data_IF_985981935038
#
_entry.id   IF_985981935038
#
_cell.length_a   1.000
_cell.length_b   1.000
_cell.length_c   1.000
_cell.angle_alpha   90.00
_cell.angle_beta   90.00
_cell.angle_gamma   90.00
#
_symmetry.space_group_name_H-M   'P 1'
#
loop_
_entity.id
_entity.type
_entity.pdbx_description
1 polymer ?
#
# COMPACT_ATOMS: atom_id res chain seq x y z
N UNK A 1 13.05 1.51 -13.20
CA UNK A 1 13.31 0.30 -12.63
C UNK A 1 14.27 0.16 -12.19
N UNK A 2 14.73 -0.10 -10.72
CA UNK A 2 15.82 0.12 -9.62
C UNK A 2 16.71 -1.09 -10.29
N UNK A 3 17.84 -0.91 -11.12
CA UNK A 3 18.63 -1.39 -11.11
C UNK A 3 18.83 -2.83 -10.09
N UNK A 4 19.33 -3.77 -10.56
CA UNK A 4 19.82 -5.31 -9.79
C UNK A 4 18.65 -5.48 -8.86
N UNK A 5 16.95 -4.88 -8.80
CA UNK A 5 15.90 -5.58 -8.08
C UNK A 5 15.33 -6.27 -9.05
N UNK A 6 14.64 -7.43 -8.26
CA UNK A 6 13.47 -8.45 -9.10
C UNK A 6 12.84 -8.12 -9.89
N UNK A 7 13.10 -8.25 -11.21
CA UNK A 7 11.82 -7.26 -12.29
C UNK A 7 10.25 -7.77 -11.61
N UNK A 8 10.04 -8.78 -10.92
CA UNK A 8 8.73 -9.10 -10.21
C UNK A 8 8.06 -8.41 -8.90
N UNK A 9 8.93 -7.67 -8.47
CA UNK A 9 9.16 -6.43 -7.18
C UNK A 9 8.41 -5.01 -7.63
N UNK A 10 8.42 -4.87 -9.39
CA UNK A 10 7.98 -3.21 -9.69
C UNK A 10 8.71 -2.11 -9.31
N UNK A 11 9.95 -2.68 -8.77
CA UNK A 11 10.30 -1.36 -7.76
C UNK A 11 10.97 -0.45 -8.73
N UNK A 12 10.29 1.26 -8.90
CA UNK A 12 10.78 2.30 -9.47
C UNK A 12 11.76 2.87 -8.90
N UNK A 13 12.45 3.91 -9.80
CA UNK A 13 13.60 4.42 -8.94
C UNK A 13 12.80 6.11 -8.60
N UNK A 14 11.73 6.11 -9.02
CA UNK A 14 10.92 7.26 -8.60
C UNK A 14 9.40 6.89 -7.62
N UNK A 15 9.62 5.54 -6.74
CA UNK A 15 8.74 5.57 -5.58
C UNK A 15 8.91 6.01 -4.56
N UNK A 16 8.07 6.88 -3.30
CA UNK A 16 8.77 7.19 -2.78
C UNK A 16 9.82 7.40 -1.64
N UNK A 17 10.18 6.00 -1.48
CA UNK A 17 11.31 5.75 -0.85
C UNK A 17 12.70 6.70 -1.21
N UNK A 18 12.51 6.63 -2.53
CA UNK A 18 13.81 6.67 -3.23
C UNK A 18 13.53 8.55 -2.80
N UNK A 19 12.47 8.95 -2.72
CA UNK A 19 12.06 10.19 -3.06
C UNK A 19 12.74 11.02 -1.83
N UNK A 20 11.87 9.92 -0.76
CA UNK A 20 12.62 10.53 0.51
C UNK A 20 13.55 10.71 1.09
N UNK A 21 14.17 9.00 0.83
CA UNK A 21 15.60 9.28 0.52
C UNK A 21 16.73 10.10 0.29
N UNK A 22 16.52 10.39 -1.33
CA UNK A 22 17.41 11.82 -1.47
C UNK A 22 16.76 13.19 -0.90
N UNK A 23 15.60 13.86 -0.55
CA UNK A 23 15.28 14.69 0.35
C UNK A 23 16.01 14.70 1.55
N UNK A 24 16.03 13.62 2.37
CA UNK A 24 16.68 13.84 3.41
C UNK A 24 18.28 13.45 3.51
N UNK A 25 18.68 12.94 1.98
CA UNK A 25 20.42 12.59 2.46
C UNK A 25 20.61 11.51 3.20
N UNK A 26 19.38 10.30 3.12
CA UNK A 26 19.76 8.98 3.63
C UNK A 26 19.87 7.97 2.57
N UNK A 27 21.13 6.88 3.08
CA UNK A 27 20.82 5.66 2.40
C UNK A 27 19.86 5.07 2.23
N UNK A 28 19.67 4.44 0.91
CA UNK A 28 18.17 3.70 1.01
C UNK A 28 18.72 2.19 0.90
N UNK A 29 17.74 1.10 1.70
CA UNK A 29 17.69 -0.25 1.36
C UNK A 29 16.12 -0.32 1.13
N UNK A 30 15.96 -0.48 -0.12
CA UNK A 30 14.59 -0.44 -1.10
C UNK A 30 14.50 -1.56 -1.22
N UNK A 31 13.69 -2.77 -0.37
CA UNK A 31 13.19 -4.00 -0.36
C UNK A 31 11.79 -4.57 -0.87
N UNK A 32 11.42 -3.32 -0.86
CA UNK A 32 9.53 -2.99 -1.37
C UNK A 32 9.76 -4.05 -2.53
N UNK A 33 8.25 -4.89 -3.04
CA UNK A 33 8.20 -5.71 -3.59
C UNK A 33 6.42 -6.05 -4.00
N UNK A 34 6.03 -5.30 -5.59
CA UNK A 34 4.53 -5.69 -5.76
C UNK A 34 3.61 -7.02 -5.09
N UNK A 35 3.01 -7.31 -4.58
CA UNK A 35 2.06 -8.16 -4.35
C UNK A 35 2.22 -8.25 -2.64
N UNK A 36 3.04 -8.12 -2.06
CA UNK A 36 3.30 -8.10 -0.38
C UNK A 36 2.82 -8.23 0.12
N UNK A 37 2.65 -9.15 1.28
CA UNK A 37 1.32 -9.52 1.87
C UNK A 37 2.25 -9.04 3.78
N UNK A 38 1.65 -9.14 4.63
CA UNK A 38 2.43 -9.21 5.85
C UNK A 38 3.12 -10.69 6.20
N UNK A 39 2.87 -11.68 5.65
CA UNK A 39 3.40 -12.53 6.00
C UNK A 39 4.77 -12.57 4.89
N UNK A 40 4.47 -12.27 3.95
CA UNK A 40 6.11 -11.34 3.04
C UNK A 40 7.38 -10.81 3.79
N UNK A 41 6.58 -9.70 4.52
CA UNK A 41 7.26 -8.90 5.34
C UNK A 41 7.80 -9.78 5.95
N UNK A 42 6.96 -10.28 7.05
CA UNK A 42 7.51 -11.08 8.03
C UNK A 42 8.39 -11.94 8.04
N UNK A 43 7.75 -13.50 7.81
CA UNK A 43 8.57 -14.58 7.38
C UNK A 43 8.71 -15.78 5.80
N UNK A 44 7.76 -15.03 5.39
CA UNK A 44 7.62 -15.61 3.85
C UNK A 44 8.55 -15.49 2.81
N UNK A 45 8.93 -16.05 1.93
CA UNK A 45 10.08 -15.74 0.60
C UNK A 45 8.96 -15.35 -0.30
N UNK A 46 9.47 -14.18 -0.97
CA UNK A 46 7.88 -14.23 -2.19
C UNK A 46 9.00 -13.33 -3.63
N UNK A 47 9.06 -15.17 -4.11
CA UNK A 47 9.36 -15.09 -5.74
C UNK A 47 10.69 -15.23 -5.39
N UNK A 48 11.79 -15.92 -4.42
CA UNK A 48 13.06 -16.41 -4.34
C UNK A 48 13.65 -15.17 -3.26
N UNK A 49 12.97 -13.87 -3.34
CA UNK A 49 13.23 -12.48 -2.59
C UNK A 49 13.23 -13.41 -0.84
N UNK A 50 14.18 -13.15 0.15
CA UNK A 50 14.06 -13.37 1.37
C UNK A 50 12.81 -12.40 2.29
N UNK A 51 12.01 -12.58 3.19
CA UNK A 51 11.18 -11.67 3.66
C UNK A 51 12.15 -10.44 4.05
N UNK A 52 11.99 -9.51 3.50
CA UNK A 52 11.77 -8.15 4.18
C UNK A 52 12.08 -7.74 5.43
N UNK A 53 11.94 -7.93 6.30
CA UNK A 53 12.24 -7.95 8.20
C UNK A 53 13.91 -8.02 7.80
N UNK A 54 14.32 -9.34 6.46
CA UNK A 54 15.98 -9.51 6.76
C UNK A 54 16.75 -8.18 6.80
N UNK A 55 15.95 -7.61 5.79
CA UNK A 55 16.59 -6.31 5.38
C UNK A 55 17.20 -5.33 6.75
N UNK A 56 16.49 -5.82 7.55
CA UNK A 56 16.71 -4.66 9.00
C UNK A 56 18.33 -4.96 9.66
N UNK A 57 19.04 -4.61 9.92
CA UNK A 57 20.32 -4.94 10.86
C UNK A 57 20.44 -4.23 12.12
N UNK A 58 19.31 -3.01 12.35
CA UNK A 58 19.25 -1.86 13.79
C UNK A 58 20.17 -1.08 13.38
N UNK A 59 20.90 -0.51 12.10
CA UNK A 59 21.55 0.67 11.68
C UNK A 59 20.21 1.75 10.89
N UNK A 60 19.14 1.14 10.92
CA UNK A 60 18.01 1.88 10.16
C UNK A 60 17.63 3.42 11.19
N UNK A 61 18.00 4.74 10.58
CA UNK A 61 16.96 5.87 11.44
C UNK A 61 15.41 5.96 11.07
N UNK A 62 15.34 5.43 9.96
CA UNK A 62 14.00 5.76 9.23
C UNK A 62 13.44 4.34 8.46
N UNK A 63 12.50 3.67 8.61
CA UNK A 63 11.43 2.70 8.22
C UNK A 63 9.93 3.03 7.77
N UNK A 64 9.86 3.21 6.65
CA UNK A 64 8.57 3.49 6.38
C UNK A 64 7.71 1.74 5.54
N UNK A 65 6.89 2.07 6.22
CA UNK A 65 5.93 0.85 5.56
C UNK A 65 4.55 1.19 5.01
N UNK A 66 4.30 0.27 3.83
CA UNK A 66 2.60 0.02 2.85
C UNK A 66 2.72 -1.36 2.80
N UNK A 67 1.52 -1.71 3.74
CA UNK A 67 1.31 -2.97 3.86
C UNK A 67 -0.18 -3.42 3.96
N UNK A 68 -0.15 -4.66 4.14
CA UNK A 68 -1.61 -5.15 4.48
C UNK A 68 -2.97 -4.83 3.46
N UNK A 69 -2.54 -3.97 2.06
CA UNK A 69 -3.54 -3.98 1.58
C UNK A 69 -3.88 -5.36 0.27
N UNK A 70 -2.86 -6.14 0.08
CA UNK A 70 -2.96 -7.63 -0.36
C UNK A 70 -3.42 -8.68 0.75
N UNK A 71 -2.94 -9.09 1.95
CA UNK A 71 -3.64 -9.04 2.88
C UNK A 71 -4.90 -9.08 3.04
N UNK A 72 -5.81 -7.83 3.12
CA UNK A 72 -7.14 -7.65 2.26
C UNK A 72 -7.72 -7.85 0.96
N UNK A 73 -7.01 -7.84 0.16
CA UNK A 73 -7.73 -7.68 -1.01
C UNK A 73 -7.88 -7.09 -1.76
N UNK A 74 -7.89 -5.77 -1.14
CA UNK A 74 -8.19 -4.26 -1.64
C UNK A 74 -7.85 -4.34 -2.86
N UNK A 75 -6.27 -3.48 -3.62
CA UNK A 75 -6.25 -3.67 -4.73
C UNK A 75 -6.36 -4.96 -5.55
N UNK A 76 -5.76 -6.25 -5.36
CA UNK A 76 -6.95 -7.13 -5.95
C UNK A 76 -8.20 -7.13 -6.35
N UNK A 77 -9.10 -6.83 -5.47
CA UNK A 77 -10.36 -6.48 -6.15
C UNK A 77 -10.77 -5.93 -6.89
N UNK A 78 -10.17 -4.34 -6.70
CA UNK A 78 -10.13 -3.34 -7.49
C UNK A 78 -9.82 -3.80 -9.23
N UNK A 79 -8.48 -4.14 -9.19
CA UNK A 79 -7.91 -5.04 -10.38
C UNK A 79 -8.46 -5.71 -11.12
N UNK A 80 -8.88 -7.17 -10.40
CA UNK A 80 -9.66 -8.20 -10.76
C UNK A 80 -11.35 -7.09 -11.38
N UNK A 81 -11.96 -6.10 -10.97
CA UNK A 81 -13.16 -5.53 -11.26
C UNK A 81 -13.21 -5.14 -12.66
N UNK A 82 -11.84 -4.23 -12.56
CA UNK A 82 -11.75 -3.15 -13.73
C UNK A 82 -10.70 -4.06 -15.35
N UNK A 83 -10.18 -5.32 -15.05
CA UNK A 83 -9.31 -5.75 -15.68
C UNK A 83 -9.76 -7.44 -16.83
N UNK A 84 -10.59 -7.55 -15.89
CA UNK A 84 -11.32 -8.98 -15.77
C UNK A 84 -12.80 -9.28 -16.85
N UNK A 85 -12.60 -10.33 -17.79
CA UNK A 85 -13.84 -10.20 -18.26
C UNK A 85 -14.83 -10.23 -16.95
N UNK A 86 -16.00 -10.57 -17.17
CA UNK A 86 -17.48 -11.16 -16.19
C UNK A 86 -16.95 -12.24 -15.99
N UNK A 87 -17.03 -13.41 -17.25
CA UNK A 87 -17.11 -14.73 -16.66
C UNK A 87 -15.80 -14.71 -15.64
N UNK A 88 -14.25 -14.48 -16.16
CA UNK A 88 -13.00 -14.64 -14.93
C UNK A 88 -13.60 -14.56 -13.64
N UNK A 89 -14.40 -13.53 -13.23
CA UNK A 89 -14.78 -12.54 -12.03
C UNK A 89 -15.56 -14.03 -11.54
N UNK A 90 -15.99 -14.86 -12.13
CA UNK A 90 -17.04 -16.20 -11.46
C UNK A 90 -15.82 -17.33 -10.94
N UNK A 91 -14.88 -17.27 -11.50
CA UNK A 91 -14.06 -18.58 -11.53
C UNK A 91 -13.12 -18.17 -10.19
N UNK A 92 -12.83 -18.95 -9.15
CA UNK A 92 -12.37 -19.32 -7.60
C UNK A 92 -10.92 -19.35 -8.30
N UNK A 93 -10.21 -18.50 -7.58
CA UNK A 93 -9.80 -17.80 -6.51
C UNK A 93 -10.22 -16.33 -6.88
N UNK A 94 -10.57 -16.08 -8.11
CA UNK A 94 -11.02 -14.50 -8.43
C UNK A 94 -12.32 -13.72 -7.67
N UNK A 95 -13.33 -14.94 -7.87
CA UNK A 95 -14.52 -14.93 -7.47
C UNK A 95 -14.63 -13.94 -5.56
N UNK A 96 -13.42 -15.11 -4.79
CA UNK A 96 -13.79 -15.11 -3.50
C UNK A 96 -13.27 -13.16 -3.22
N UNK A 97 -12.25 -12.56 -4.00
CA UNK A 97 -12.39 -11.21 -3.99
C UNK A 97 -13.33 -10.38 -3.80
N UNK A 98 -14.56 -10.69 -4.38
CA UNK A 98 -15.98 -10.01 -4.30
C UNK A 98 -16.68 -10.24 -3.28
N UNK A 99 -16.74 -11.30 -2.41
CA UNK A 99 -17.60 -12.27 -1.60
C UNK A 99 -16.95 -10.97 -0.41
N UNK A 100 -18.07 -10.39 0.22
CA UNK A 100 -18.17 -9.34 1.28
C UNK A 100 -17.66 -10.10 2.66
N UNK A 101 -18.34 -11.48 2.81
CA UNK A 101 -17.48 -12.01 3.86
C UNK A 101 -16.25 -12.88 4.56
N UNK A 102 -15.96 -13.12 3.35
CA UNK A 102 -14.01 -13.22 2.46
C UNK A 102 -13.69 -11.56 2.75
N UNK A 103 -13.81 -11.05 2.87
CA UNK A 103 -12.95 -9.48 2.82
C UNK A 103 -13.36 -9.36 4.43
N UNK A 104 -14.54 -9.63 4.74
CA UNK A 104 -14.72 -9.39 6.50
C UNK A 104 -13.93 -9.81 7.04
N UNK A 105 -13.57 -11.15 7.25
CA UNK A 105 -12.43 -12.17 7.65
C UNK A 105 -11.54 -11.84 7.38
N UNK A 106 -10.95 -10.98 6.46
CA UNK A 106 -9.44 -10.71 6.59
C UNK A 106 -9.59 -9.30 7.10
N UNK A 107 -10.12 -8.59 6.88
CA UNK A 107 -10.39 -6.87 7.66
C UNK A 107 -10.10 -7.33 9.35
N UNK A 108 -10.58 -8.67 9.39
CA UNK A 108 -10.74 -8.58 11.23
C UNK A 108 -9.42 -9.21 11.71
N UNK A 109 -8.55 -9.87 11.02
CA UNK A 109 -7.29 -10.79 10.94
C UNK A 109 -6.07 -9.62 10.56
N UNK A 110 -6.55 -8.38 10.05
CA UNK A 110 -5.49 -7.59 9.39
C UNK A 110 -4.55 -6.56 10.54
N UNK A 111 -5.24 -6.46 11.68
CA UNK A 111 -5.11 -5.35 12.38
C UNK A 111 -3.73 -6.14 13.33
N UNK A 112 -3.90 -7.35 13.80
CA UNK A 112 -3.00 -8.28 14.27
C UNK A 112 -2.01 -8.65 14.12
N UNK A 113 -2.10 -9.05 12.48
CA UNK A 113 -1.42 -9.19 11.51
C UNK A 113 -0.10 -7.70 11.01
N UNK A 114 -0.43 -6.26 11.13
CA UNK A 114 -0.11 -5.33 11.32
C UNK A 114 0.51 -5.05 12.30
N UNK A 115 0.51 -5.04 13.63
CA UNK A 115 0.53 -5.16 14.97
C UNK A 115 2.08 -6.14 14.84
N UNK A 116 1.50 -7.30 14.42
CA UNK A 116 3.09 -8.19 14.92
C UNK A 116 4.20 -7.37 13.82
N UNK A 117 3.69 -6.87 12.58
CA UNK A 117 4.65 -6.04 11.55
C UNK A 117 5.63 -5.20 12.44
N UNK A 118 4.69 -4.16 13.07
CA UNK A 118 4.95 -3.17 14.14
C UNK A 118 6.13 -3.28 14.99
N UNK A 119 5.85 -4.77 15.63
CA UNK A 119 6.24 -5.53 16.98
C UNK A 119 7.59 -5.70 16.15
N UNK A 120 7.83 -6.11 15.45
CA UNK A 120 9.01 -7.32 14.64
C UNK A 120 9.43 -6.46 13.91
N UNK A 121 9.47 -4.91 13.44
CA UNK A 121 10.18 -3.84 12.72
C UNK A 121 11.22 -3.09 14.03
N UNK A 122 10.17 -2.74 15.21
CA UNK A 122 10.41 -2.02 16.09
C UNK A 122 11.78 -3.23 16.83
N UNK A 123 11.36 -4.21 17.16
CA UNK A 123 12.65 -5.06 17.42
C UNK A 123 13.64 -5.22 16.82
N UNK A 124 13.33 -5.01 15.48
CA UNK A 124 15.37 -5.18 14.88
C UNK A 124 15.54 -4.19 14.40
N UNK A 125 15.01 -2.95 14.48
CA UNK A 125 15.53 -1.15 14.25
C UNK A 125 15.01 -1.09 15.38
N UNK A 126 15.66 -1.09 16.94
CA UNK A 126 14.92 0.06 18.01
C UNK A 126 15.43 1.54 18.25
N UNK A 127 16.36 1.93 17.17
CA UNK A 127 16.76 3.53 17.06
C UNK A 127 15.77 4.35 16.03
N UNK A 128 15.30 3.07 15.28
CA UNK A 128 14.89 3.66 13.82
C UNK A 128 13.06 4.34 14.41
N UNK A 129 12.54 5.45 13.53
CA UNK A 129 11.58 5.85 13.64
C UNK A 129 10.56 4.93 12.47
N UNK A 130 9.31 4.36 12.72
CA UNK A 130 8.75 3.73 11.78
C UNK A 130 7.39 4.10 11.40
N UNK A 131 7.45 4.41 10.87
CA UNK A 131 6.10 4.91 9.60
C UNK A 131 5.53 4.41 8.84
N UNK A 132 4.25 3.71 9.67
CA UNK A 132 3.18 2.85 8.47
C UNK A 132 3.08 4.35 7.64
N UNK A 133 2.53 4.23 6.29
CA UNK A 133 2.11 4.78 5.26
C UNK A 133 1.03 4.32 4.88
N UNK A 134 -0.20 4.76 4.80
CA UNK A 134 -1.54 4.10 4.98
C UNK A 134 -1.86 4.41 3.00
N UNK A 135 -2.57 3.57 2.49
CA UNK A 135 -2.83 3.75 1.28
C UNK A 135 -3.61 4.75 0.22
N UNK A 136 -3.39 5.62 -0.46
CA UNK A 136 -3.98 6.88 -1.12
C UNK A 136 -5.47 6.16 -1.49
N UNK A 137 -6.32 7.19 -1.61
CA UNK A 137 -7.79 7.12 -2.04
C UNK A 137 -7.62 6.61 -3.53
N UNK A 138 -8.33 5.40 -3.55
CA UNK A 138 -8.35 5.09 -5.14
C UNK A 138 -9.75 5.25 -5.16
N UNK A 139 -10.56 5.16 -4.79
CA UNK A 139 -11.83 5.85 -5.11
C UNK A 139 -12.51 7.17 -4.91
N UNK A 140 -13.74 7.53 -5.73
CA UNK A 140 -14.32 8.64 -5.46
C UNK A 140 -15.15 8.98 -4.30
N UNK A 141 -15.28 9.58 -3.54
CA UNK A 141 -16.77 9.52 -2.53
C UNK A 141 -17.96 9.34 -3.02
N UNK A 142 -19.05 9.31 -2.27
CA UNK A 142 -19.79 8.20 -2.15
C UNK A 142 -20.45 9.24 -3.08
N UNK A 143 -21.48 8.63 -3.94
CA UNK A 143 -22.30 9.67 -4.71
C UNK A 143 -21.37 10.32 -6.32
N UNK A 144 -20.16 10.12 -5.95
CA UNK A 144 -19.53 9.96 -7.49
C UNK A 144 -19.50 8.68 -8.18
N UNK A 145 -19.07 8.92 -9.21
CA UNK A 145 -19.14 7.13 -10.43
C UNK A 145 -17.83 7.10 -10.59
N UNK A 146 -17.19 5.71 -10.22
CA UNK A 146 -16.13 5.13 -10.17
C UNK A 146 -15.66 4.82 -11.61
N UNK A 147 -16.17 5.62 -12.72
CA UNK A 147 -16.07 5.03 -14.32
C UNK A 147 -17.36 3.61 -14.47
N UNK A 148 -16.56 2.64 -14.92
CA UNK A 148 -17.51 1.16 -15.28
C UNK A 148 -17.53 0.62 -14.30
N UNK A 149 -16.59 0.59 -12.98
CA UNK A 149 -16.85 -0.46 -11.70
C UNK A 149 -18.29 -0.53 -11.34
N UNK A 150 -18.61 -1.82 -11.14
CA UNK A 150 -20.00 -1.98 -10.67
C UNK A 150 -20.21 -1.28 -9.40
N UNK A 151 -21.20 -0.97 -8.66
CA UNK A 151 -21.51 0.04 -7.79
C UNK A 151 -20.95 -0.63 -6.49
N UNK A 152 -21.67 -2.15 -6.38
CA UNK A 152 -21.38 -2.83 -4.94
C UNK A 152 -20.00 -3.45 -5.06
N UNK A 153 -19.06 -3.62 -5.78
CA UNK A 153 -17.56 -3.61 -5.72
C UNK A 153 -16.85 -2.16 -5.21
N UNK A 154 -17.26 -0.70 -5.80
CA UNK A 154 -17.29 0.11 -5.51
C UNK A 154 -17.49 0.28 -3.76
N UNK A 155 -18.94 0.22 -3.24
CA UNK A 155 -18.92 0.02 -1.75
C UNK A 155 -18.34 -0.88 -0.71
N UNK A 156 -17.87 -2.20 -1.55
CA UNK A 156 -17.15 -3.44 -1.02
C UNK A 156 -15.81 -2.72 -0.61
N UNK A 157 -14.70 -1.95 -1.81
CA UNK A 157 -13.98 -1.43 -2.15
C UNK A 157 -13.78 -0.27 -0.76
N UNK A 158 -14.61 0.82 -0.90
CA UNK A 158 -14.47 1.77 0.20
C UNK A 158 -14.69 1.52 1.33
N UNK A 159 -15.27 -0.13 1.59
CA UNK A 159 -15.51 -0.81 3.13
C UNK A 159 -13.82 -0.83 3.65
N UNK A 160 -13.75 -1.81 2.57
CA UNK A 160 -11.64 -2.35 3.10
C UNK A 160 -10.95 -1.23 3.21
N UNK A 161 -11.13 -0.51 2.15
CA UNK A 161 -10.14 0.78 2.51
C UNK A 161 -10.47 1.96 3.93
N UNK A 162 -11.61 1.78 4.41
CA UNK A 162 -11.71 2.38 5.56
C UNK A 162 -12.17 2.27 6.82
N UNK A 163 -11.68 0.67 6.94
CA UNK A 163 -11.54 -0.51 7.63
C UNK A 163 -9.64 -0.93 7.69
N UNK A 164 -9.33 -0.58 6.35
CA UNK A 164 -7.26 -0.76 6.34
C UNK A 164 -7.21 0.42 6.93
N UNK A 165 -7.58 1.66 6.55
CA UNK A 165 -7.04 2.85 7.26
C UNK A 165 -6.89 2.60 8.49
N UNK A 166 -8.35 2.35 9.07
CA UNK A 166 -8.80 2.64 10.79
C UNK A 166 -7.14 1.33 11.31
N UNK A 167 -7.25 0.41 10.74
CA UNK A 167 -6.41 -0.50 11.35
C UNK A 167 -4.91 -0.54 11.61
N UNK A 168 -4.55 0.25 10.34
CA UNK A 168 -3.72 0.93 10.08
C UNK A 168 -3.18 1.82 10.94
N UNK A 169 -3.64 2.50 11.39
CA UNK A 169 -3.84 3.43 12.35
C UNK A 169 -3.61 3.02 13.96
N UNK A 170 -4.43 2.05 13.97
CA UNK A 170 -4.70 1.52 15.51
C UNK A 170 -3.32 0.72 15.61
N UNK A 171 -2.80 0.28 14.72
CA UNK A 171 -1.80 -1.12 14.80
C UNK A 171 -0.33 -0.40 14.92
N UNK A 172 -0.23 1.17 14.04
CA UNK A 172 1.40 1.79 14.41
C UNK A 172 0.89 2.43 15.97
N UNK A 173 -0.12 3.40 16.42
CA UNK A 173 -0.20 3.49 17.80
C UNK A 173 -0.37 2.33 18.78
N UNK A 174 -0.44 0.76 18.80
CA UNK A 174 -0.57 -0.20 19.52
C UNK A 174 1.10 -0.24 19.48
N UNK A 175 2.08 0.51 18.61
CA UNK A 175 3.74 -0.81 18.20
C UNK A 175 4.28 0.42 18.27
N UNK A 176 3.71 1.24 19.10
CA UNK A 176 5.03 2.60 19.07
C UNK A 176 5.56 3.20 17.89
N UNK A 177 4.51 2.82 16.90
CA UNK A 177 4.78 3.41 15.15
C UNK A 177 3.83 4.46 14.60
N UNK A 178 5.10 5.17 14.27
CA UNK A 178 4.01 6.30 13.62
C UNK A 178 2.99 6.07 12.17
N UNK A 179 2.40 6.90 11.77
CA UNK A 179 1.49 7.11 11.24
C UNK A 179 1.21 8.09 9.94
N UNK A 180 1.59 8.01 8.69
CA UNK A 180 1.66 9.10 7.39
C UNK A 180 0.36 8.79 7.02
N UNK A 181 -0.86 9.51 7.03
CA UNK A 181 -2.30 9.51 6.40
C UNK A 181 -2.29 10.10 5.05
N UNK A 182 -1.64 9.27 4.25
CA UNK A 182 -1.59 9.59 2.60
C UNK A 182 -3.14 9.27 2.08
N UNK A 183 -4.00 8.11 2.72
CA UNK A 183 -5.48 8.37 2.56
C UNK A 183 -6.00 9.67 2.77
N UNK A 184 -6.17 9.95 3.64
CA UNK A 184 -6.73 11.18 4.17
C UNK A 184 -6.22 12.94 3.35
N UNK A 185 -5.05 12.59 3.03
CA UNK A 185 -4.15 13.66 2.49
C UNK A 185 -4.67 13.53 0.90
N UNK A 186 -5.35 12.74 0.34
CA UNK A 186 -5.36 12.24 -0.98
C UNK A 186 -6.93 11.77 -1.47
N UNK A 187 -7.82 12.44 -0.52
CA UNK A 187 -9.27 12.70 -0.70
C UNK A 187 -9.87 13.21 -1.95
N UNK A 188 -9.16 14.38 -1.77
CA UNK A 188 -9.49 14.90 -3.07
C UNK A 188 -8.50 14.40 -4.55
N UNK A 189 -7.94 13.63 -4.61
CA UNK A 189 -6.57 13.59 -5.48
C UNK A 189 -7.00 12.05 -6.00
N UNK A 190 -8.28 11.43 -5.67
CA UNK A 190 -8.72 9.97 -6.61
C UNK A 190 -8.51 10.00 -7.87
N UNK A 191 -8.36 9.01 -8.65
CA UNK A 191 -8.20 8.31 -10.12
C UNK A 191 -9.31 9.35 -11.08
N UNK A 192 -10.58 9.96 -10.22
CA UNK A 192 -11.01 10.36 -10.92
C UNK A 192 -11.25 12.44 -10.61
N UNK A 193 -10.78 12.38 -10.12
CA UNK A 193 -10.37 13.93 -9.61
C UNK A 193 -9.60 14.51 -11.15
N UNK A 194 -9.41 16.00 -11.14
CA UNK A 194 -8.93 16.83 -11.93
C UNK A 194 -7.42 16.95 -11.95
N UNK A 195 -6.63 16.16 -10.66
CA UNK A 195 -5.40 16.02 -10.18
C UNK A 195 -5.14 14.95 -9.30
N UNK A 196 -5.53 13.81 -10.01
CA UNK A 196 -5.13 12.27 -9.96
C UNK A 196 -3.93 12.16 -9.56
N UNK A 197 -3.76 11.52 -8.09
CA UNK A 197 -2.57 10.73 -7.32
C UNK A 197 -2.55 9.16 -7.46
N UNK A 198 -3.52 8.90 -8.42
CA UNK A 198 -3.67 7.08 -8.55
C UNK A 198 -4.25 7.13 -9.65
N UNK A 199 -3.75 6.21 -10.70
CA UNK A 199 -4.36 5.24 -12.12
C UNK A 199 -5.80 5.04 -11.99
N UNK A 200 -6.65 5.30 -12.49
CA UNK A 200 -7.80 4.88 -12.40
C UNK A 200 -7.86 3.32 -13.37
N UNK A 201 -9.37 2.85 -13.16
CA UNK A 201 -9.14 1.78 -13.81
C UNK A 201 -9.05 2.12 -15.24
N UNK A 202 -8.00 1.57 -15.75
CA UNK A 202 -7.94 1.45 -17.22
C UNK A 202 -7.18 0.31 -17.67
N UNK A 203 -6.75 0.33 -19.10
CA UNK A 203 -5.97 -0.68 -19.38
C UNK A 203 -4.25 -0.32 -19.03
N UNK A 204 -3.97 -1.13 -18.43
CA UNK A 204 -2.16 -1.09 -18.36
C UNK A 204 -1.56 -1.20 -20.13
N UNK A 205 -0.65 -0.12 -19.82
CA UNK A 205 -0.14 0.37 -20.97
C UNK A 205 1.25 0.82 -20.33
N UNK A 206 2.81 -0.10 -21.24
CA UNK A 206 3.72 -0.42 -21.06
C UNK A 206 4.04 0.64 -20.28
N UNK A 207 4.13 1.75 -20.50
CA UNK A 207 4.90 2.91 -19.83
C UNK A 207 4.11 3.69 -18.84
N UNK A 208 3.21 3.36 -18.36
CA UNK A 208 2.04 4.06 -17.31
C UNK A 208 1.81 2.94 -16.35
N UNK A 209 1.76 3.75 -14.98
CA UNK A 209 1.75 2.60 -13.69
C UNK A 209 0.32 1.76 -13.66
N UNK A 210 0.72 0.84 -13.13
CA UNK A 210 -0.60 -0.33 -13.20
C UNK A 210 -1.91 0.74 -12.91
N UNK A 211 -3.13 -0.14 -12.92
CA UNK A 211 -4.43 0.37 -12.58
C UNK A 211 -4.51 0.68 -10.93
N UNK A 212 -5.02 1.81 -10.20
CA UNK A 212 -5.14 1.53 -8.71
C UNK A 212 -4.00 1.99 -7.81
N UNK A 213 -2.71 2.24 -8.48
CA UNK A 213 -1.53 2.64 -7.84
C UNK A 213 -1.26 4.09 -8.47
N UNK A 214 -0.27 4.47 -6.91
CA UNK A 214 0.60 5.85 -8.04
C UNK A 214 0.90 6.09 -8.74
N UNK A 215 0.27 7.60 -9.27
CA UNK A 215 1.38 8.01 -10.09
C UNK A 215 2.33 8.66 -9.78
N UNK A 216 3.26 9.64 -10.61
CA UNK A 216 4.53 10.50 -10.20
C UNK A 216 3.99 11.27 -9.35
N UNK A 217 2.80 12.08 -9.52
CA UNK A 217 2.37 12.86 -8.43
C UNK A 217 2.06 12.81 -6.83
N UNK A 218 1.54 11.17 -7.39
CA UNK A 218 0.95 10.77 -5.94
C UNK A 218 2.50 10.10 -5.41
N UNK A 219 3.17 9.49 -5.41
CA UNK A 219 4.41 8.79 -5.00
C UNK A 219 5.15 10.57 -4.37
N UNK A 220 5.46 11.65 -5.28
CA UNK A 220 6.01 12.71 -4.64
C UNK A 220 5.29 13.19 -3.82
N UNK A 221 3.83 13.44 -3.50
CA UNK A 221 3.17 13.80 -2.64
C UNK A 221 3.14 12.56 -0.90
N UNK A 222 3.17 11.28 -1.18
CA UNK A 222 3.94 10.71 -0.26
C UNK A 222 4.95 10.79 0.50
N UNK A 223 5.91 11.50 -0.78
CA UNK A 223 7.33 11.54 -0.23
C UNK A 223 7.22 12.81 0.40
N UNK A 224 6.57 14.08 0.15
CA UNK A 224 6.50 15.13 0.84
C UNK A 224 5.62 14.75 2.76
N UNK A 225 4.73 14.43 2.16
CA UNK A 225 4.22 13.85 3.62
C UNK A 225 5.12 13.07 4.84
N UNK A 226 5.89 12.16 4.55
CA UNK A 226 6.51 11.31 5.09
C UNK A 226 7.74 12.26 5.63
N UNK A 227 8.65 12.81 4.15
CA UNK A 227 9.43 13.95 5.43
C UNK A 227 9.05 15.53 5.94
N UNK A 228 7.76 15.81 6.25
CA UNK A 228 7.16 16.03 7.23
C UNK A 228 6.96 16.08 7.93
N UNK A 229 6.39 14.60 8.14
CA UNK A 229 6.30 13.83 9.42
C UNK A 229 7.79 13.49 9.90
N UNK A 230 8.63 13.43 8.90
CA UNK A 230 10.15 13.35 9.93
C UNK A 230 10.93 14.53 10.15
N UNK A 231 10.01 15.57 10.12
CA UNK A 231 10.93 17.01 10.57
C UNK A 231 9.70 17.53 12.01
N UNK A 232 8.68 17.04 12.16
CA UNK A 232 7.84 16.92 13.26
C UNK A 232 8.47 16.59 14.51
N UNK A 233 9.21 15.47 14.57
CA UNK A 233 9.81 15.46 15.93
C UNK A 233 11.07 15.34 16.10
N UNK A 234 11.64 16.56 15.87
CA UNK A 234 12.68 17.04 15.70
C UNK A 234 12.40 19.00 16.76
#
# INVERSE_FOLDING_TARGET
>A
MVPGAPRAAGRSVRNYPHLVAHALSLDLADVTFSGATTAHLLTERQRGAPPQLDALDGSETLVTITIGGNDVGYVPLLMAAALLPRAARLLTPVGTLFDQRERQRALDGVESSLQAVGAAVRSRAPRARVLFVDYLTLLPPAGSRAGRLPEHVVELARHVAAELERHTADAAAATGCEIVRAGQASREHHPWSAQPWTVGARLPLPWRPWPFHPNAAGMAAVAELVVARWAEAR
#
